data_IF_364723182491
#
_entry.id   IF_364723182491
#
_cell.length_a   1.000
_cell.length_b   1.000
_cell.length_c   1.000
_cell.angle_alpha   90.00
_cell.angle_beta   90.00
_cell.angle_gamma   90.00
#
_symmetry.space_group_name_H-M   'P 1'
#
loop_
_entity.id
_entity.type
_entity.pdbx_description
1 polymer ?
#
# COMPACT_ATOMS: atom_id res chain seq x y z
N UNK A 1 0.62 6.88 9.00
CA UNK A 1 0.57 6.80 7.72
C UNK A 1 2.08 7.57 7.57
N UNK A 2 2.86 6.40 6.76
CA UNK A 2 4.23 6.63 6.64
C UNK A 2 4.35 7.75 5.45
N UNK A 3 5.49 8.65 5.29
CA UNK A 3 5.76 9.62 4.58
C UNK A 3 6.58 8.93 3.08
N UNK A 4 6.54 9.65 2.10
CA UNK A 4 7.42 9.44 1.14
C UNK A 4 8.89 9.14 1.88
N UNK A 5 9.37 10.52 2.34
CA UNK A 5 10.83 10.42 3.36
C UNK A 5 11.12 9.33 4.17
N UNK A 6 10.03 8.41 5.00
CA UNK A 6 10.07 7.76 5.92
C UNK A 6 10.20 6.21 5.15
N UNK A 7 9.21 6.35 3.65
CA UNK A 7 9.74 4.83 3.14
C UNK A 7 11.02 4.61 2.91
N UNK A 8 11.24 6.05 2.30
CA UNK A 8 13.14 6.00 1.61
C UNK A 8 14.21 5.72 2.51
N UNK A 9 13.77 5.89 4.18
CA UNK A 9 14.55 5.50 4.91
C UNK A 9 14.83 3.81 5.45
N UNK A 10 13.42 3.73 4.97
CA UNK A 10 13.91 1.84 4.99
C UNK A 10 14.48 1.23 4.46
N UNK A 11 14.58 -0.14 4.78
CA UNK A 11 15.53 -1.06 3.75
C UNK A 11 14.73 -2.21 2.85
N UNK A 12 15.01 -2.42 2.05
CA UNK A 12 14.59 -3.19 0.77
C UNK A 12 13.37 -4.42 1.43
N UNK A 13 13.78 -5.07 2.46
CA UNK A 13 13.00 -6.26 3.14
C UNK A 13 12.00 -5.44 4.24
N UNK A 14 12.12 -4.34 4.47
CA UNK A 14 11.29 -3.64 4.99
C UNK A 14 10.35 -3.12 4.40
N UNK A 15 10.66 -2.62 3.02
CA UNK A 15 9.84 -2.04 2.18
C UNK A 15 8.82 -3.05 1.29
N UNK A 16 9.25 -4.39 1.30
CA UNK A 16 8.51 -4.88 0.61
C UNK A 16 7.56 -5.41 1.86
N UNK A 17 7.99 -5.64 2.95
CA UNK A 17 6.66 -5.78 3.88
C UNK A 17 5.73 -4.75 3.80
N UNK A 18 6.04 -3.40 3.83
CA UNK A 18 5.10 -2.55 3.48
C UNK A 18 4.30 -2.66 2.79
N UNK A 19 4.83 -3.00 1.32
CA UNK A 19 4.09 -3.46 0.01
C UNK A 19 2.61 -4.57 0.31
N UNK A 20 3.34 -5.49 0.85
CA UNK A 20 2.48 -6.21 1.12
C UNK A 20 1.43 -5.96 2.44
N UNK A 21 1.22 -5.32 3.62
CA UNK A 21 0.27 -4.55 3.97
C UNK A 21 -0.18 -3.85 3.49
N UNK A 22 0.18 -2.58 2.39
CA UNK A 22 -0.81 -1.41 2.10
C UNK A 22 -1.52 -2.42 1.08
N UNK A 23 -0.83 -3.50 0.15
CA UNK A 23 -1.92 -4.38 -0.96
C UNK A 23 -3.19 -4.94 0.13
N UNK A 24 -2.39 -5.24 1.48
CA UNK A 24 -3.57 -6.14 1.65
C UNK A 24 -4.81 -5.50 2.63
N UNK A 25 -4.44 -4.26 2.87
CA UNK A 25 -5.42 -3.28 3.37
C UNK A 25 -6.26 -2.84 2.16
N UNK A 26 -5.88 -2.31 1.13
CA UNK A 26 -6.84 -2.00 0.09
C UNK A 26 -7.75 -3.49 -0.96
N UNK A 27 -7.27 -4.57 -0.14
CA UNK A 27 -7.86 -5.38 -0.45
C UNK A 27 -9.05 -5.63 0.58
N UNK A 28 -8.80 -5.59 1.67
CA UNK A 28 -9.65 -5.71 2.81
C UNK A 28 -11.20 -4.49 2.65
N UNK A 29 -10.90 -3.45 2.56
CA UNK A 29 -11.40 -2.61 2.18
C UNK A 29 -12.59 -2.50 0.82
N UNK A 30 -12.12 -2.99 -0.65
CA UNK A 30 -12.46 -3.45 -1.46
C UNK A 30 -13.78 -4.30 -1.12
N UNK A 31 -13.33 -5.58 -0.12
CA UNK A 31 -14.18 -6.66 -0.15
C UNK A 31 -15.41 -6.02 0.79
N UNK A 32 -15.12 -4.78 1.35
CA UNK A 32 -16.12 -4.61 2.73
C UNK A 32 -17.27 -3.57 1.70
N UNK A 33 -16.25 -2.94 1.07
CA UNK A 33 -17.63 -2.27 -0.04
C UNK A 33 -17.98 -3.10 -0.90
N UNK A 34 -18.13 -3.90 -1.52
CA UNK A 34 -18.37 -4.76 -2.39
C UNK A 34 -19.70 -5.73 -1.36
N UNK A 35 -19.36 -6.15 -0.46
CA UNK A 35 -20.35 -6.28 0.49
C UNK A 35 -21.59 -5.32 0.78
N UNK A 36 -20.86 -4.29 0.72
CA UNK A 36 -22.11 -2.66 0.99
C UNK A 36 -22.12 -2.58 2.32
N UNK A 37 -20.84 -2.84 3.18
CA UNK A 37 -20.79 -2.84 4.80
C UNK A 37 -19.57 -1.42 5.21
N UNK A 38 -19.25 -1.22 3.98
CA UNK A 38 -18.56 -0.27 4.00
C UNK A 38 -19.02 0.86 3.24
N UNK A 39 -19.62 2.26 3.92
CA UNK A 39 -19.19 3.74 2.74
C UNK A 39 -18.35 4.50 3.15
N UNK A 40 -17.73 4.28 3.76
CA UNK A 40 -16.28 5.21 3.92
C UNK A 40 -15.39 5.18 2.63
N UNK A 41 -15.29 5.90 1.19
CA UNK A 41 -15.03 5.97 0.23
C UNK A 41 -13.37 6.62 0.60
N UNK A 42 -13.48 7.99 1.60
CA UNK A 42 -12.36 8.36 1.92
C UNK A 42 -11.30 7.60 2.56
N UNK A 43 -11.38 6.46 3.52
CA UNK A 43 -10.38 5.50 4.00
C UNK A 43 -9.81 5.14 2.25
N UNK A 44 -11.01 4.47 1.24
CA UNK A 44 -10.30 3.32 0.41
C UNK A 44 -9.64 4.32 -0.39
N UNK A 45 -9.72 5.52 -0.76
CA UNK A 45 -9.02 6.54 -1.09
C UNK A 45 -7.65 6.63 -0.60
N UNK A 46 -7.33 6.86 0.56
CA UNK A 46 -6.44 7.05 1.38
C UNK A 46 -5.30 5.83 1.76
N UNK A 47 -6.20 4.55 1.68
CA UNK A 47 -4.92 3.46 1.39
C UNK A 47 -4.76 2.88 -0.13
N UNK A 48 -5.57 3.44 -1.10
CA UNK A 48 -5.13 3.55 -2.64
C UNK A 48 -3.67 4.37 -2.72
N UNK A 49 -3.97 5.45 -1.83
CA UNK A 49 -2.83 6.13 -1.90
C UNK A 49 -1.26 6.21 -1.24
N UNK A 50 -1.45 5.43 0.05
CA UNK A 50 -0.07 5.01 0.90
C UNK A 50 -0.01 3.59 -0.17
N UNK A 51 -0.94 2.84 -1.00
CA UNK A 51 -0.29 2.06 -1.71
C UNK A 51 0.87 2.21 -2.90
N UNK A 52 0.45 3.41 -3.51
CA UNK A 52 0.83 3.99 -4.53
C UNK A 52 2.03 4.37 -4.48
N UNK A 53 2.03 4.88 -3.09
CA UNK A 53 3.25 5.76 -2.42
C UNK A 53 4.44 4.90 -2.33
N UNK A 54 4.09 3.41 -1.71
CA UNK A 54 5.40 2.44 -1.30
C UNK A 54 5.30 1.70 -2.22
N UNK A 55 4.79 1.61 -3.63
CA UNK A 55 5.32 1.32 -5.13
C UNK A 55 6.11 1.99 -5.35
N UNK A 56 5.88 3.24 -5.74
CA UNK A 56 6.81 4.25 -5.83
C UNK A 56 8.20 4.18 -5.63
N UNK A 57 8.57 4.26 -4.16
CA UNK A 57 9.85 3.68 -3.33
C UNK A 57 10.05 2.72 -3.81
N UNK A 58 9.00 1.37 -3.87
CA UNK A 58 10.03 0.12 -4.18
C UNK A 58 10.52 0.42 -5.47
N UNK A 59 9.64 0.76 -6.42
CA UNK A 59 10.62 1.28 -7.94
C UNK A 59 11.45 1.93 -8.14
N UNK A 60 11.62 3.35 -7.61
CA UNK A 60 13.02 3.82 -7.22
C UNK A 60 13.90 3.02 -7.17
N UNK A 61 13.94 2.34 -6.17
CA UNK A 61 14.75 0.69 -5.97
C UNK A 61 14.84 -0.05 -6.26
N UNK A 62 14.36 -0.58 -7.83
CA UNK A 62 14.05 -1.24 -8.45
C UNK A 62 13.62 -2.81 -8.36
N UNK A 63 12.95 -2.53 -7.31
CA UNK A 63 12.00 -4.03 -6.64
C UNK A 63 11.24 -4.12 -7.36
N UNK A 64 11.33 -5.36 -7.71
CA UNK A 64 9.94 -5.98 -8.30
C UNK A 64 9.13 -5.81 -7.80
N UNK A 65 8.05 -5.19 -7.64
CA UNK A 65 6.79 -5.05 -7.36
C UNK A 65 5.50 -5.84 -7.83
N UNK A 66 5.64 -6.80 -8.72
CA UNK A 66 4.63 -7.54 -8.99
C UNK A 66 4.78 -9.21 -8.95
N UNK A 67 5.89 -9.35 -8.00
CA UNK A 67 6.08 -10.47 -7.56
C UNK A 67 5.78 -10.29 -5.96
N UNK A 68 5.49 -9.40 -5.60
CA UNK A 68 4.94 -9.17 -3.75
C UNK A 68 2.99 -9.46 -3.98
N UNK A 69 2.74 -9.90 -2.92
CA UNK A 69 1.49 -10.80 -2.79
C UNK A 69 1.02 -10.30 -1.34
#
# INVERSE_FOLDING_TARGET
MSSAKELRDLQDDELVEEVKTARKEVFGLRFQNATGSLENTAGVRAAKRDLARVLTVARERNIDTDGIR
#
